data_IF_972023533639
#
_entry.id   IF_972023533639
#
_cell.length_a   1.000
_cell.length_b   1.000
_cell.length_c   1.000
_cell.angle_alpha   90.00
_cell.angle_beta   90.00
_cell.angle_gamma   90.00
#
_symmetry.space_group_name_H-M   'P 1'
#
loop_
_entity.id
_entity.type
_entity.pdbx_description
1 polymer ?
#
# COMPACT_ATOMS: atom_id res chain seq x y z
N UNK A 1 19.58 10.73 -8.28
CA UNK A 1 18.35 9.68 -7.76
C UNK A 1 17.32 10.22 -8.00
N UNK A 2 16.50 8.94 -8.13
CA UNK A 2 15.60 8.49 -8.41
C UNK A 2 14.48 7.92 -7.37
N UNK A 3 13.41 7.71 -6.91
CA UNK A 3 12.65 6.88 -6.05
C UNK A 3 11.06 6.56 -6.70
N UNK A 4 10.77 5.99 -6.73
CA UNK A 4 9.24 5.27 -7.17
C UNK A 4 8.51 5.55 -6.23
N UNK A 5 7.33 6.75 -6.52
CA UNK A 5 5.57 6.84 -5.91
C UNK A 5 4.83 6.84 -6.88
N UNK A 6 4.08 6.67 -5.51
CA UNK A 6 2.45 6.61 -6.45
C UNK A 6 1.68 8.11 -6.20
N UNK A 7 1.37 8.32 -7.29
CA UNK A 7 0.43 9.89 -6.69
C UNK A 7 -0.86 10.22 -7.66
N UNK A 8 -1.50 10.96 -7.14
CA UNK A 8 -2.39 11.30 -7.29
C UNK A 8 -3.35 12.72 -7.15
N UNK A 9 -4.22 13.22 -8.11
CA UNK A 9 -4.24 14.50 -8.09
C UNK A 9 -5.75 15.04 -8.66
N UNK A 10 -6.57 15.32 -8.01
CA UNK A 10 -7.83 16.01 -8.57
C UNK A 10 -8.53 16.57 -8.37
N UNK A 11 -9.43 17.12 -9.35
CA UNK A 11 -10.08 18.68 -9.09
C UNK A 11 -11.78 17.94 -9.42
N UNK A 12 -12.74 18.71 -8.27
CA UNK A 12 -13.76 19.13 -7.87
C UNK A 12 -14.31 20.53 -7.96
N UNK A 13 -15.39 20.00 -8.26
CA UNK A 13 -16.50 21.87 -8.27
C UNK A 13 -16.65 22.72 -6.76
N UNK A 14 -16.78 21.61 -5.65
CA UNK A 14 -17.51 22.18 -4.76
C UNK A 14 -16.30 21.58 -3.58
N UNK A 15 -15.85 22.36 -2.26
CA UNK A 15 -15.13 22.19 -1.38
C UNK A 15 -15.23 20.86 -0.47
N UNK A 16 -16.96 20.35 -0.22
CA UNK A 16 -16.94 19.32 0.07
C UNK A 16 -16.68 17.93 -0.83
N UNK A 17 -16.94 17.78 -1.98
CA UNK A 17 -16.76 17.25 -3.21
C UNK A 17 -14.45 16.82 -2.69
N UNK A 18 -13.99 17.22 -2.84
CA UNK A 18 -12.62 17.61 -2.81
C UNK A 18 -12.08 17.05 -1.35
N UNK A 19 -12.69 17.50 0.08
CA UNK A 19 -12.06 17.28 1.10
C UNK A 19 -12.80 15.35 1.35
N UNK A 20 -14.36 14.99 0.88
CA UNK A 20 -14.88 14.05 0.68
C UNK A 20 -13.69 13.11 0.12
N UNK A 21 -13.05 13.22 -1.13
CA UNK A 21 -11.97 12.58 -2.08
C UNK A 21 -10.67 12.42 -1.20
N UNK A 22 -10.31 13.48 -0.69
CA UNK A 22 -8.76 13.29 0.34
C UNK A 22 -9.26 12.50 1.41
N UNK A 23 -9.95 12.42 1.97
CA UNK A 23 -10.43 11.53 2.92
C UNK A 23 -10.75 9.97 2.54
N UNK A 24 -11.17 10.04 1.35
CA UNK A 24 -11.27 8.31 0.62
C UNK A 24 -10.28 8.17 0.31
N UNK A 25 -9.07 8.41 -0.13
CA UNK A 25 -7.83 8.20 -0.45
C UNK A 25 -6.74 7.96 0.91
N UNK A 26 -7.13 8.91 1.47
CA UNK A 26 -6.44 8.29 2.85
C UNK A 26 -7.00 6.96 3.52
N UNK A 27 -8.07 6.52 3.51
CA UNK A 27 -9.03 5.54 3.69
C UNK A 27 -7.65 4.35 3.29
N UNK A 28 -8.38 4.66 1.66
CA UNK A 28 -7.59 3.44 0.68
C UNK A 28 -5.81 2.88 1.32
N UNK A 29 -5.60 4.26 1.52
CA UNK A 29 -3.40 3.86 1.63
C UNK A 29 -3.65 2.96 3.04
N UNK A 30 -4.50 3.54 4.16
CA UNK A 30 -4.72 2.96 5.32
C UNK A 30 -5.39 1.31 5.15
N UNK A 31 -6.45 0.86 4.22
CA UNK A 31 -6.87 -0.05 4.13
C UNK A 31 -5.83 -0.94 3.38
N UNK A 32 -4.96 -0.42 2.71
CA UNK A 32 -3.57 -1.10 1.68
C UNK A 32 -2.47 -1.11 2.76
N UNK A 33 -2.12 -1.00 3.54
CA UNK A 33 -1.37 -0.64 5.04
C UNK A 33 -1.80 -1.99 5.89
N UNK A 34 -2.86 -2.22 6.43
CA UNK A 34 -3.36 -2.98 7.25
C UNK A 34 -3.58 -4.15 6.29
N UNK A 35 -4.54 -4.43 5.33
CA UNK A 35 -5.05 -5.36 4.59
C UNK A 35 -3.83 -6.33 3.83
N UNK A 36 -3.31 -5.70 3.45
CA UNK A 36 -2.38 -6.09 2.07
C UNK A 36 -0.54 -6.27 2.84
N UNK A 37 -0.15 -4.71 3.92
CA UNK A 37 1.10 -4.91 4.28
C UNK A 37 1.07 -5.89 5.65
N UNK A 38 -0.15 -5.88 6.33
CA UNK A 38 -0.39 -6.16 7.41
C UNK A 38 0.44 -5.42 8.82
N UNK A 39 0.04 -4.13 8.28
CA UNK A 39 0.88 -3.18 9.14
C UNK A 39 -0.04 -1.85 9.71
N UNK A 40 -0.30 -2.17 11.26
CA UNK A 40 -1.20 -1.18 11.81
C UNK A 40 -0.74 0.43 11.13
N UNK A 41 -2.31 1.26 11.10
CA UNK A 41 -1.65 2.27 10.81
C UNK A 41 -2.58 3.58 12.01
N UNK A 42 -2.64 4.59 12.22
CA UNK A 42 -2.93 5.57 12.97
C UNK A 42 -3.22 6.56 11.59
N UNK A 43 -4.91 6.68 11.57
CA UNK A 43 -5.03 8.08 11.00
C UNK A 43 -5.09 9.23 11.43
N UNK A 44 -4.66 10.56 11.34
CA UNK A 44 -4.11 11.58 11.71
C UNK A 44 -4.88 12.71 10.72
N UNK A 45 -4.78 14.16 11.69
CA UNK A 45 -4.66 15.17 10.50
C UNK A 45 -3.09 15.96 11.53
N UNK A 46 -2.42 16.11 9.95
CA UNK A 46 -0.97 17.22 10.79
C UNK A 46 -1.30 18.32 11.35
N UNK A 47 -0.86 18.87 12.14
CA UNK A 47 -0.64 19.86 12.83
C UNK A 47 -0.03 21.18 11.57
N UNK A 48 -0.40 22.46 12.11
CA UNK A 48 0.24 23.09 11.25
C UNK A 48 1.09 24.14 10.25
N UNK A 49 2.16 23.45 11.47
CA UNK A 49 3.71 23.02 11.65
C UNK A 49 4.10 22.11 9.94
N UNK A 50 3.36 21.14 10.29
CA UNK A 50 3.73 20.17 9.15
C UNK A 50 3.09 19.47 8.13
N UNK A 51 1.97 20.59 8.04
CA UNK A 51 1.01 20.27 7.17
C UNK A 51 1.84 20.68 6.16
N UNK A 52 1.71 20.24 4.28
CA UNK A 52 1.88 20.38 3.64
C UNK A 52 1.84 22.04 2.67
N UNK A 53 2.93 22.80 2.41
CA UNK A 53 2.85 24.15 2.54
C UNK A 53 1.56 23.94 1.39
N UNK A 54 0.74 24.92 1.66
CA UNK A 54 -0.02 25.44 0.09
C UNK A 54 -1.42 24.71 0.67
N UNK A 55 -1.46 23.74 1.30
CA UNK A 55 -2.82 22.75 1.59
C UNK A 55 -3.51 23.28 3.28
N UNK A 56 -5.03 23.41 2.98
CA UNK A 56 -5.57 23.85 3.48
C UNK A 56 -5.93 22.37 4.80
N UNK A 57 -5.53 21.10 4.74
CA UNK A 57 -5.37 20.12 5.36
C UNK A 57 -4.39 19.10 5.13
N UNK A 58 -3.73 18.24 5.66
CA UNK A 58 -3.01 17.33 5.17
C UNK A 58 -3.26 16.00 6.29
N UNK A 59 -3.96 14.96 5.73
CA UNK A 59 -4.26 14.03 6.34
C UNK A 59 -2.93 13.11 5.99
N UNK A 60 -3.03 12.33 6.80
CA UNK A 60 -1.71 11.13 7.26
C UNK A 60 -2.30 9.53 7.54
N UNK A 61 -1.06 8.44 7.48
CA UNK A 61 -1.04 7.32 7.98
C UNK A 61 -0.02 7.54 8.28
N UNK A 62 0.03 7.07 9.91
CA UNK A 62 1.10 6.82 10.37
C UNK A 62 1.45 5.24 10.84
N UNK A 63 2.76 4.61 11.05
CA UNK A 63 2.87 3.27 11.44
C UNK A 63 4.05 2.75 12.33
N UNK A 64 3.87 2.60 13.49
CA UNK A 64 4.55 2.34 14.69
C UNK A 64 5.93 1.21 14.50
N UNK A 65 7.14 1.89 14.57
CA UNK A 65 7.79 1.17 14.12
C UNK A 65 8.55 0.51 15.35
N UNK A 66 9.15 -0.74 15.27
CA UNK A 66 9.05 -1.62 16.46
C UNK A 66 10.36 -0.20 17.55
N UNK A 67 11.40 0.55 17.30
CA UNK A 67 11.72 1.49 17.76
C UNK A 67 11.22 2.36 19.04
N UNK A 68 9.66 2.44 18.86
CA UNK A 68 8.74 3.53 19.16
C UNK A 68 8.53 4.84 18.35
N UNK A 69 9.01 4.66 17.27
CA UNK A 69 9.12 6.10 16.51
C UNK A 69 7.72 5.88 15.72
N UNK A 70 6.82 6.95 15.45
CA UNK A 70 5.85 7.03 14.15
C UNK A 70 6.78 7.03 12.55
N UNK A 71 6.66 6.63 11.55
CA UNK A 71 6.57 6.26 10.61
C UNK A 71 5.62 6.89 9.59
N UNK A 72 5.53 7.99 8.80
CA UNK A 72 4.77 8.99 7.69
C UNK A 72 4.88 7.55 6.59
N UNK A 73 3.42 7.16 6.48
CA UNK A 73 3.81 5.86 5.56
C UNK A 73 2.56 6.41 4.39
N UNK A 74 1.59 7.38 4.46
CA UNK A 74 1.00 8.10 2.90
C UNK A 74 0.43 9.46 3.87
N UNK A 75 0.21 10.52 2.35
CA UNK A 75 -0.74 11.22 3.14
C UNK A 75 -1.57 11.43 1.83
N UNK A 76 -2.77 12.33 2.24
CA UNK A 76 -4.04 13.05 1.50
C UNK A 76 -3.98 14.08 1.96
N UNK A 77 -3.85 15.31 0.92
CA UNK A 77 -4.18 16.69 0.98
C UNK A 77 -5.43 17.32 0.23
N UNK A 78 -5.61 17.88 1.38
CA UNK A 78 -7.20 18.74 0.88
C UNK A 78 -6.30 20.11 0.46
N UNK A 79 -5.91 20.60 -0.89
CA UNK A 79 -5.26 21.58 -1.41
C UNK A 79 -6.63 22.78 -0.96
N UNK A 80 -7.58 22.64 -0.85
CA UNK A 80 -8.33 23.96 -1.10
C UNK A 80 -7.86 24.76 -2.91
N UNK A 81 -8.25 25.97 -2.69
CA UNK A 81 -8.14 26.62 -4.11
C UNK A 81 -6.70 27.36 -4.30
N UNK A 82 -5.89 27.03 -3.55
CA UNK A 82 -4.52 27.20 -3.36
C UNK A 82 -3.90 27.69 -4.80
N UNK A 83 -3.50 26.43 -4.68
CA UNK A 83 -2.85 26.00 -6.45
C UNK A 83 -3.98 26.29 -7.45
N UNK A 84 -4.95 26.30 -7.45
CA UNK A 84 -5.87 26.51 -8.57
C UNK A 84 -5.77 28.06 -9.01
N UNK A 85 -5.65 28.82 -8.01
CA UNK A 85 -5.53 30.26 -8.14
C UNK A 85 -4.14 30.40 -8.26
N UNK A 86 -3.07 30.02 -7.98
CA UNK A 86 -1.87 30.08 -8.13
C UNK A 86 -1.28 29.85 -10.04
N UNK A 87 -1.93 28.96 -10.43
CA UNK A 87 -1.78 28.51 -11.45
C UNK A 87 -2.91 28.50 -12.41
N UNK A 88 -4.14 29.12 -12.30
CA UNK A 88 -4.93 29.61 -13.11
C UNK A 88 -5.76 28.44 -13.41
N UNK A 89 -6.53 27.50 -12.44
CA UNK A 89 -7.08 25.86 -12.88
C UNK A 89 -8.31 26.58 -12.57
N UNK A 90 -9.26 27.00 -13.46
CA UNK A 90 -10.41 27.25 -13.67
C UNK A 90 -11.47 26.08 -14.52
N UNK A 91 -12.98 25.99 -14.28
CA UNK A 91 -14.04 25.49 -14.86
C UNK A 91 -14.83 26.45 -14.66
N UNK A 92 -16.03 25.82 -16.14
CA UNK A 92 -17.37 26.48 -16.39
C UNK A 92 -17.83 25.84 -15.32
N UNK A 93 -18.79 26.35 -14.64
CA UNK A 93 -19.85 25.72 -14.00
C UNK A 93 -20.85 25.68 -14.38
N UNK A 94 -22.52 25.21 -14.11
CA UNK A 94 -23.52 24.98 -14.36
C UNK A 94 -23.89 26.67 -14.92
N UNK A 95 -23.83 27.61 -13.51
CA UNK A 95 -24.69 29.21 -14.23
C UNK A 95 -23.48 29.61 -15.85
N UNK A 96 -22.47 29.22 -15.79
CA UNK A 96 -21.84 29.32 -17.06
C UNK A 96 -20.72 30.30 -16.59
N UNK A 97 -20.33 30.14 -15.61
CA UNK A 97 -18.86 31.27 -14.82
C UNK A 97 -17.61 30.43 -14.98
N UNK A 98 -16.85 31.24 -14.85
CA UNK A 98 -15.41 30.44 -14.64
C UNK A 98 -15.63 30.45 -13.14
N UNK A 99 -14.76 29.38 -12.59
CA UNK A 99 -14.54 29.09 -10.85
C UNK A 99 -13.29 28.56 -10.64
N UNK A 100 -12.24 28.60 -9.66
CA UNK A 100 -11.45 28.01 -9.61
C UNK A 100 -11.74 26.70 -8.64
N UNK A 101 -10.76 25.41 -9.45
CA UNK A 101 -11.14 23.98 -8.73
C UNK A 101 -10.86 23.99 -7.20
N UNK A 102 -11.17 23.19 -6.77
CA UNK A 102 -11.17 22.47 -4.93
C UNK A 102 -10.09 21.25 -5.71
N UNK A 103 -9.20 21.51 -5.39
CA UNK A 103 -8.33 20.57 -5.73
C UNK A 103 -7.38 19.36 -4.13
N UNK A 104 -7.24 18.01 -4.85
CA UNK A 104 -6.49 17.57 -3.70
C UNK A 104 -5.23 16.62 -4.11
N UNK A 105 -4.31 16.64 -3.43
CA UNK A 105 -3.38 15.31 -4.10
C UNK A 105 -3.05 14.48 -2.64
N UNK A 106 -2.85 13.29 -3.32
CA UNK A 106 -2.58 12.07 -2.29
C UNK A 106 -1.40 11.15 -2.95
N UNK A 107 -0.86 10.56 -2.39
CA UNK A 107 0.76 9.70 -2.83
C UNK A 107 1.15 8.65 -1.31
N UNK A 108 1.72 8.15 -1.59
CA UNK A 108 2.84 6.83 -1.31
C UNK A 108 4.03 6.54 -1.96
N UNK A 109 5.42 6.07 -1.17
CA UNK A 109 6.37 6.17 -1.89
C UNK A 109 6.73 4.52 -1.63
N UNK A 110 7.98 4.39 -2.77
CA UNK A 110 8.89 3.16 -1.85
C UNK A 110 8.93 3.22 -0.52
N UNK A 111 8.99 4.41 0.17
CA UNK A 111 9.40 4.12 1.77
C UNK A 111 8.38 3.45 2.71
N UNK A 112 7.16 2.77 1.84
CA UNK A 112 6.57 1.58 2.17
C UNK A 112 6.94 0.05 2.29
N UNK A 113 7.56 0.30 1.05
CA UNK A 113 8.87 -1.19 1.42
C UNK A 113 9.77 -1.38 2.60
N UNK A 114 10.06 0.09 2.90
CA UNK A 114 11.04 0.01 4.13
C UNK A 114 10.31 -0.15 5.45
N UNK A 115 9.33 0.55 5.67
CA UNK A 115 8.04 -0.02 6.74
C UNK A 115 7.52 -1.30 6.58
N UNK A 116 7.36 -2.18 4.99
CA UNK A 116 7.55 -3.36 5.55
C UNK A 116 8.62 -4.22 6.49
N UNK A 117 9.46 -3.98 5.56
CA UNK A 117 11.04 -4.35 6.01
C UNK A 117 10.79 -4.32 7.92
N UNK A 118 11.01 -3.12 7.90
CA UNK A 118 11.16 -2.94 9.53
C UNK A 118 10.08 -3.43 10.52
N UNK A 119 8.81 -3.68 9.61
CA UNK A 119 7.85 -4.34 10.69
C UNK A 119 7.99 -5.69 10.60
N UNK A 120 8.09 -6.07 9.52
CA UNK A 120 8.45 -7.63 9.39
C UNK A 120 9.72 -8.62 9.24
N UNK A 121 10.53 -7.80 9.42
CA UNK A 121 11.93 -8.85 9.17
C UNK A 121 12.67 -8.90 9.58
N UNK A 122 14.03 -9.48 9.86
CA UNK A 122 14.68 -9.85 10.86
C UNK A 122 15.69 -9.79 10.65
N UNK A 123 17.16 -10.28 10.82
CA UNK A 123 18.14 -10.44 10.15
C UNK A 123 18.59 -11.94 9.86
N UNK A 124 17.89 -12.96 10.15
CA UNK A 124 17.36 -13.75 9.48
C UNK A 124 16.87 -13.74 7.68
N UNK A 125 16.50 -12.71 7.57
CA UNK A 125 15.72 -12.44 6.07
C UNK A 125 14.60 -11.20 5.91
N UNK A 126 14.05 -11.45 4.58
CA UNK A 126 13.03 -11.06 4.27
C UNK A 126 12.04 -11.43 4.76
N UNK A 127 10.86 -10.98 5.44
CA UNK A 127 9.51 -11.67 5.98
C UNK A 127 8.46 -11.22 5.20
N UNK A 128 7.68 -11.69 4.44
CA UNK A 128 6.27 -11.28 3.64
C UNK A 128 5.05 -11.46 4.02
N UNK A 129 3.94 -10.38 3.97
CA UNK A 129 2.51 -11.10 4.76
C UNK A 129 1.81 -11.62 3.31
N UNK A 130 0.96 -12.33 3.35
CA UNK A 130 0.69 -13.24 2.59
C UNK A 130 0.08 -12.85 1.42
N UNK A 131 -0.68 -11.79 1.38
CA UNK A 131 -1.06 -10.93 0.02
C UNK A 131 0.06 -10.17 -0.28
N UNK A 132 1.21 -10.06 -0.17
CA UNK A 132 2.19 -9.37 -1.25
C UNK A 132 3.23 -9.96 -1.19
N UNK A 133 3.08 -11.37 -0.87
CA UNK A 133 4.03 -12.79 -0.91
C UNK A 133 3.58 -13.23 -2.47
N UNK A 134 4.57 -12.91 -3.46
CA UNK A 134 4.54 -13.44 -4.90
C UNK A 134 4.66 -15.22 -4.71
N UNK A 135 4.91 -16.25 -3.86
CA UNK A 135 4.59 -17.40 -3.64
C UNK A 135 3.84 -17.21 -2.32
N UNK A 136 2.99 -17.45 -1.87
CA UNK A 136 2.41 -17.97 -0.37
C UNK A 136 2.60 -18.59 -0.30
N UNK A 137 2.40 -20.36 -0.77
CA UNK A 137 3.04 -21.74 -0.11
C UNK A 137 4.16 -21.96 -0.90
N UNK A 138 4.98 -22.64 -0.28
CA UNK A 138 5.94 -23.38 -0.44
C UNK A 138 5.64 -24.73 0.26
N UNK A 139 5.61 -25.97 -0.71
CA UNK A 139 5.79 -27.08 -0.13
C UNK A 139 7.11 -28.14 -0.17
N UNK A 140 8.00 -28.44 1.02
CA UNK A 140 9.15 -28.97 0.47
C UNK A 140 9.48 -30.45 1.19
N UNK A 141 9.47 -31.51 0.15
CA UNK A 141 9.64 -32.49 0.13
C UNK A 141 10.80 -33.37 1.29
N UNK A 142 10.31 -33.93 2.35
CA UNK A 142 11.43 -35.07 3.33
C UNK A 142 11.26 -35.94 2.84
N UNK A 143 12.44 -36.55 2.34
CA UNK A 143 12.12 -37.95 1.78
C UNK A 143 13.55 -38.31 1.72
N UNK A 144 13.87 -39.81 2.29
CA UNK A 144 15.29 -40.46 2.32
C UNK A 144 15.81 -41.33 0.90
N UNK A 145 14.74 -41.17 0.33
CA UNK A 145 14.60 -42.50 -0.64
C UNK A 145 13.96 -41.89 -2.22
N UNK A 146 13.83 -42.48 -3.49
CA UNK A 146 13.17 -42.06 -4.63
C UNK A 146 11.87 -42.58 -4.38
N UNK A 147 11.89 -43.83 -3.67
CA UNK A 147 10.44 -44.24 -3.84
C UNK A 147 9.34 -43.65 -2.76
N UNK A 148 10.10 -42.97 -1.15
CA UNK A 148 9.39 -41.84 -0.64
C UNK A 148 8.98 -40.80 -1.48
N UNK A 149 9.79 -40.14 -2.05
CA UNK A 149 9.41 -38.73 -3.11
C UNK A 149 8.02 -39.19 -3.98
N UNK A 150 8.18 -40.20 -4.41
CA UNK A 150 7.32 -40.70 -5.71
C UNK A 150 5.76 -40.75 -4.62
N UNK A 151 5.48 -41.61 -3.76
CA UNK A 151 4.77 -41.51 -2.56
C UNK A 151 3.92 -39.63 -2.42
N UNK A 152 5.15 -38.76 -1.79
CA UNK A 152 4.93 -37.31 -1.69
C UNK A 152 4.56 -36.93 -2.64
N UNK A 153 4.67 -36.82 -3.83
CA UNK A 153 4.82 -36.49 -5.52
C UNK A 153 3.08 -36.40 -5.37
N UNK A 154 2.63 -37.78 -5.53
CA UNK A 154 1.32 -38.01 -5.72
C UNK A 154 0.37 -37.12 -4.84
N UNK A 155 1.05 -36.94 -3.18
CA UNK A 155 -0.14 -36.23 -2.60
C UNK A 155 -0.04 -34.82 -2.43
N UNK A 156 1.15 -34.41 -2.93
CA UNK A 156 1.41 -32.98 -2.90
C UNK A 156 0.40 -32.45 -4.43
N UNK A 157 0.74 -33.27 -5.85
CA UNK A 157 -0.17 -33.07 -6.84
C UNK A 157 -1.90 -32.54 -6.44
N UNK A 158 -2.52 -33.22 -5.42
CA UNK A 158 -3.74 -33.16 -4.89
C UNK A 158 -3.82 -31.53 -4.19
N UNK A 159 -2.87 -31.29 -3.41
CA UNK A 159 -2.53 -29.98 -2.28
C UNK A 159 -2.68 -29.08 -3.00
N UNK A 160 -1.48 -28.97 -4.16
CA UNK A 160 -1.47 -28.16 -5.32
C UNK A 160 -2.75 -27.59 -6.07
N UNK A 161 -3.38 -28.61 -6.51
CA UNK A 161 -4.64 -28.47 -6.91
C UNK A 161 -5.58 -27.88 -6.28
N UNK A 162 -5.80 -27.91 -5.30
CA UNK A 162 -6.64 -27.68 -4.41
C UNK A 162 -6.28 -26.05 -4.20
N UNK A 163 -4.96 -25.68 -3.58
CA UNK A 163 -4.40 -24.37 -3.23
C UNK A 163 -4.93 -23.27 -4.75
N UNK A 164 -4.36 -23.51 -5.94
CA UNK A 164 -4.51 -22.75 -6.81
C UNK A 164 -6.04 -22.80 -6.95
N UNK A 165 -7.19 -23.73 -7.12
CA UNK A 165 -8.62 -23.47 -7.07
C UNK A 165 -8.94 -22.50 -6.13
N UNK A 166 -8.15 -22.30 -4.66
CA UNK A 166 -8.99 -21.23 -3.78
C UNK A 166 -7.84 -19.80 -4.35
N UNK A 167 -7.33 -19.75 -5.41
CA UNK A 167 -6.29 -18.88 -6.12
C UNK A 167 -5.15 -18.37 -4.98
N UNK A 168 -4.52 -19.27 -4.16
CA UNK A 168 -3.75 -19.00 -3.11
C UNK A 168 -2.05 -19.63 -3.92
N UNK A 169 -1.08 -18.98 -4.46
CA UNK A 169 0.37 -18.80 -5.22
C UNK A 169 0.87 -19.76 -4.61
N UNK A 170 1.36 -21.09 -4.83
CA UNK A 170 2.08 -21.89 -4.69
C UNK A 170 3.47 -22.63 -5.54
N UNK A 171 4.14 -22.96 -4.45
CA UNK A 171 5.56 -23.53 -5.25
C UNK A 171 5.65 -24.97 -4.76
N UNK A 172 5.94 -26.31 -5.42
CA UNK A 172 6.49 -27.30 -4.78
C UNK A 172 7.96 -27.32 -5.48
N UNK A 173 8.64 -27.05 -3.74
CA UNK A 173 10.03 -27.03 -4.51
C UNK A 173 11.03 -29.04 -4.01
N UNK A 174 10.92 -29.15 -4.87
CA UNK A 174 11.20 -30.34 -4.84
C UNK A 174 13.21 -30.61 -5.89
N UNK A 175 13.78 -30.27 -5.67
CA UNK A 175 15.10 -29.45 -6.33
C UNK A 175 15.76 -30.44 -5.73
N UNK A 176 16.84 -31.08 -6.35
CA UNK A 176 17.90 -32.22 -5.85
C UNK A 176 18.86 -31.55 -5.06
N UNK A 177 19.39 -30.22 -5.58
CA UNK A 177 20.55 -29.61 -4.76
C UNK A 177 19.43 -28.94 -3.17
N UNK A 178 18.69 -29.02 -2.39
CA UNK A 178 18.27 -28.82 -1.30
C UNK A 178 18.21 -30.16 -0.28
N UNK A 179 19.18 -30.91 -0.53
CA UNK A 179 19.13 -32.53 0.92
C UNK A 179 20.16 -31.63 1.98
#
# INVERSE_FOLDING_TARGET
AEFLWQEGHTAHATREEAEEEAIRMLNVYAEFAEKYMAVPVVKGVKSANERFAGALDTYTIEAMMQDGKALQSGTSHFLGQNFAKAFDVQFVNKENKLEYVWATSWGVSTRLMGALIMTHSDDNGLVLPPHLAPIQVVIVPIYKNDEQLKLIDAKVEGIVARLKQLGISVKYDNADNKR
#
